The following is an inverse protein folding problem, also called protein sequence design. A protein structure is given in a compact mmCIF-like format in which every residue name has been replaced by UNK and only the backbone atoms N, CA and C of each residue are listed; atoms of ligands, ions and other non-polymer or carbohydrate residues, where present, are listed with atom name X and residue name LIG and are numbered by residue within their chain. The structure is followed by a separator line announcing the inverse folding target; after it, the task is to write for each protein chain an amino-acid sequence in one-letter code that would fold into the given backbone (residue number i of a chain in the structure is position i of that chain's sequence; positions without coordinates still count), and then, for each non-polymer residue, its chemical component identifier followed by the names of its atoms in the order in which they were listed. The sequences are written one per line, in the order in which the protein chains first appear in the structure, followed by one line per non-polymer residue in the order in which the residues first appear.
data_IF_850165122432
#
_entry.id   IF_850165122432
#
_cell.length_a   1.000
_cell.length_b   1.000
_cell.length_c   1.000
_cell.angle_alpha   90.00
_cell.angle_beta   90.00
_cell.angle_gamma   90.00
#
_symmetry.space_group_name_H-M   'P 1'
#
loop_
_entity.id
_entity.type
_entity.pdbx_description
1 polymer ?
#
# COMPACT_ATOMS: atom_id res chain seq x y z
N UNK A 1 2.03 -13.07 -20.59
CA UNK A 1 2.85 -12.58 -20.27
C UNK A 1 3.68 -12.25 -18.98
N UNK A 2 3.90 -12.78 -18.48
CA UNK A 2 4.74 -11.61 -17.50
C UNK A 2 6.24 -11.09 -17.48
N UNK A 3 5.98 -9.88 -17.13
CA UNK A 3 7.43 -9.13 -17.08
C UNK A 3 8.23 -9.08 -16.18
N UNK A 4 9.17 -9.99 -16.01
CA UNK A 4 10.20 -10.37 -14.90
C UNK A 4 11.25 -8.81 -15.25
N UNK A 5 10.66 -8.33 -14.41
CA UNK A 5 11.41 -7.01 -13.77
C UNK A 5 12.38 -6.74 -13.32
N UNK A 6 13.67 -7.49 -12.89
CA UNK A 6 14.38 -6.89 -11.95
C UNK A 6 14.69 -5.84 -11.66
N UNK A 7 13.76 -5.10 -11.60
CA UNK A 7 13.90 -2.95 -11.19
C UNK A 7 13.69 -2.60 -9.83
N UNK A 8 14.63 -2.81 -8.99
CA UNK A 8 14.13 -2.60 -7.50
C UNK A 8 14.92 -2.01 -6.47
N UNK A 9 16.07 -2.63 -6.41
CA UNK A 9 17.01 -2.49 -5.56
C UNK A 9 17.78 -0.68 -5.69
N UNK A 10 17.85 -0.64 -7.21
CA UNK A 10 18.98 -0.11 -8.11
C UNK A 10 18.69 1.76 -8.02
N UNK A 11 17.27 1.74 -7.39
CA UNK A 11 17.07 3.31 -7.46
C UNK A 11 16.95 4.18 -6.33
N UNK A 12 17.00 3.20 -4.90
CA UNK A 12 17.38 4.35 -3.63
C UNK A 12 19.10 3.78 -3.42
N UNK A 13 19.70 2.89 -4.17
CA UNK A 13 21.04 2.58 -3.70
C UNK A 13 21.72 3.56 -4.49
N UNK A 14 21.65 4.27 -6.15
CA UNK A 14 22.45 5.15 -6.50
C UNK A 14 23.14 6.43 -6.16
N UNK A 15 22.22 7.01 -5.12
CA UNK A 15 22.32 7.80 -4.45
C UNK A 15 23.59 7.92 -3.26
N UNK A 16 23.73 6.34 -2.86
CA UNK A 16 24.72 6.12 -1.53
C UNK A 16 25.77 5.40 -1.97
N UNK A 17 25.65 4.58 -3.31
CA UNK A 17 26.79 3.68 -3.49
C UNK A 17 26.92 3.37 -4.48
N UNK A 18 27.67 4.16 -5.22
CA UNK A 18 28.64 4.05 -6.71
C UNK A 18 28.77 2.52 -7.31
N UNK A 19 29.46 2.22 -6.30
CA UNK A 19 29.93 0.89 -6.97
C UNK A 19 29.24 -0.58 -6.57
N UNK A 20 28.97 -0.70 -5.38
CA UNK A 20 27.82 -1.73 -5.32
C UNK A 20 26.42 -2.05 -6.04
N UNK A 21 25.68 -0.85 -6.84
CA UNK A 21 25.03 -0.48 -7.69
C UNK A 21 25.18 -1.03 -8.66
N UNK A 22 26.42 -0.82 -9.16
CA UNK A 22 26.77 -1.05 -10.78
C UNK A 22 27.41 -2.48 -10.57
N UNK A 23 28.19 -3.20 -9.69
CA UNK A 23 28.24 -4.81 -9.12
C UNK A 23 26.62 -5.44 -9.60
N UNK A 24 25.58 -5.00 -9.11
CA UNK A 24 24.37 -5.50 -8.52
C UNK A 24 23.67 -5.48 -10.02
N UNK A 25 23.93 -4.27 -10.70
CA UNK A 25 23.39 -4.22 -11.98
C UNK A 25 23.91 -5.24 -13.08
N UNK A 26 25.43 -4.70 -13.22
CA UNK A 26 26.06 -5.95 -13.63
C UNK A 26 25.40 -7.69 -13.37
N UNK A 27 25.26 -8.00 -12.50
CA UNK A 27 24.48 -9.50 -11.78
C UNK A 27 23.32 -9.32 -12.79
N UNK A 28 22.20 -8.68 -12.54
CA UNK A 28 21.15 -8.46 -13.47
C UNK A 28 21.32 -8.56 -14.67
N UNK A 29 22.17 -8.06 -15.33
CA UNK A 29 22.71 -7.95 -16.87
C UNK A 29 22.82 -9.32 -17.41
N UNK A 30 23.46 -9.85 -16.82
CA UNK A 30 24.86 -11.38 -16.70
C UNK A 30 23.09 -12.25 -16.73
N UNK A 31 22.31 -11.95 -15.54
CA UNK A 31 21.47 -12.94 -15.46
C UNK A 31 19.97 -13.35 -16.46
N UNK A 32 19.30 -12.00 -17.08
CA UNK A 32 18.94 -11.50 -17.83
C UNK A 32 19.01 -12.28 -19.02
N UNK A 33 20.63 -12.25 -19.68
CA UNK A 33 21.41 -12.55 -20.89
C UNK A 33 21.15 -14.20 -21.13
N UNK A 34 21.79 -14.82 -19.57
CA UNK A 34 21.94 -15.98 -19.26
C UNK A 34 20.23 -16.92 -19.22
N UNK A 35 18.83 -16.43 -19.31
CA UNK A 35 17.75 -16.20 -19.23
C UNK A 35 17.13 -15.97 -20.39
N UNK A 36 18.03 -15.38 -21.29
CA UNK A 36 17.01 -14.57 -22.20
C UNK A 36 15.62 -13.43 -22.23
N UNK A 37 15.84 -13.13 -21.26
CA UNK A 37 14.80 -12.16 -20.85
C UNK A 37 15.01 -10.46 -20.85
N UNK A 38 14.35 -9.88 -21.45
CA UNK A 38 14.35 -8.53 -21.74
C UNK A 38 14.77 -7.61 -20.67
N UNK A 39 15.94 -6.90 -20.25
CA UNK A 39 15.97 -5.73 -19.28
C UNK A 39 15.56 -4.33 -19.66
N UNK A 40 15.18 -3.89 -18.66
CA UNK A 40 15.08 -2.45 -18.53
C UNK A 40 15.39 -1.78 -17.48
N UNK A 41 16.42 -1.20 -17.85
CA UNK A 41 17.01 -0.25 -16.22
C UNK A 41 16.55 1.42 -16.55
N UNK A 42 16.22 2.03 -15.65
CA UNK A 42 16.52 3.87 -15.35
C UNK A 42 17.21 4.15 -14.20
N UNK A 43 17.99 4.87 -14.99
CA UNK A 43 18.63 6.16 -13.33
C UNK A 43 18.18 6.88 -13.16
N UNK A 44 17.58 7.22 -12.00
CA UNK A 44 16.72 8.64 -11.63
C UNK A 44 17.75 9.08 -10.48
N UNK A 45 17.39 10.03 -9.72
CA UNK A 45 17.90 10.46 -8.95
C UNK A 45 17.04 11.09 -8.27
N UNK A 46 17.23 10.32 -7.25
CA UNK A 46 15.66 10.52 -6.44
C UNK A 46 15.07 12.04 -5.68
N UNK A 47 16.51 12.86 -5.28
CA UNK A 47 17.01 14.14 -4.53
C UNK A 47 16.08 14.77 -5.15
N UNK A 48 16.52 15.10 -6.71
CA UNK A 48 16.27 15.87 -7.79
C UNK A 48 14.45 15.99 -7.87
N UNK A 49 13.96 15.04 -7.92
CA UNK A 49 12.47 14.68 -8.08
C UNK A 49 11.12 14.53 -6.83
N UNK A 50 12.01 15.06 -5.58
CA UNK A 50 11.33 14.51 -3.82
C UNK A 50 10.50 16.09 -4.15
N UNK A 51 9.25 15.50 -3.68
CA UNK A 51 8.14 16.90 -3.27
C UNK A 51 8.20 16.62 -1.73
N UNK A 52 8.04 18.02 -1.35
CA UNK A 52 8.01 18.90 -0.11
C UNK A 52 7.66 18.14 1.17
N UNK A 53 7.26 17.23 0.84
CA UNK A 53 6.15 16.14 1.81
C UNK A 53 6.96 14.56 1.52
N UNK A 54 7.18 14.25 1.14
CA UNK A 54 8.11 12.80 0.43
C UNK A 54 8.94 12.95 1.80
N UNK A 55 8.94 11.23 2.20
CA UNK A 55 10.37 10.66 2.62
C UNK A 55 11.06 10.30 1.47
N UNK A 56 12.31 9.98 1.69
CA UNK A 56 13.31 9.69 0.33
C UNK A 56 12.85 8.29 -0.34
N UNK A 57 12.19 7.40 0.80
CA UNK A 57 11.57 6.34 0.64
C UNK A 57 10.07 6.27 0.05
N UNK A 58 9.53 7.33 0.05
CA UNK A 58 8.50 7.46 -0.29
C UNK A 58 8.45 8.08 -1.80
N UNK A 59 9.17 8.47 -1.80
CA UNK A 59 9.57 9.04 -3.67
C UNK A 59 10.14 8.14 -4.27
N UNK A 60 11.18 7.46 -3.76
CA UNK A 60 11.49 6.55 -4.77
C UNK A 60 11.06 5.26 -4.64
N UNK A 61 10.11 5.21 -4.10
CA UNK A 61 9.11 4.24 -4.15
C UNK A 61 8.15 4.61 -5.26
N UNK A 62 7.35 5.83 -5.09
CA UNK A 62 6.73 6.32 -6.02
C UNK A 62 7.44 6.34 -7.75
N UNK A 63 8.34 6.81 -7.85
CA UNK A 63 9.21 6.62 -8.90
C UNK A 63 9.29 5.06 -9.21
N UNK A 64 9.65 4.31 -8.75
CA UNK A 64 9.68 2.50 -8.87
C UNK A 64 8.46 2.33 -9.92
N UNK A 65 7.02 2.74 -8.88
CA UNK A 65 5.96 2.11 -9.72
C UNK A 65 5.86 2.89 -10.60
N UNK A 66 5.90 4.62 -10.60
CA UNK A 66 5.81 5.10 -12.09
C UNK A 66 6.54 4.98 -13.49
N UNK A 67 7.68 3.86 -13.25
CA UNK A 67 8.48 3.30 -13.95
C UNK A 67 7.70 2.46 -14.86
N UNK A 68 7.80 1.15 -13.82
CA UNK A 68 6.44 -0.38 -13.82
C UNK A 68 5.48 0.05 -14.81
N UNK A 69 5.01 1.47 -14.00
CA UNK A 69 3.64 1.21 -15.31
C UNK A 69 4.02 1.44 -16.45
N UNK A 70 5.09 2.62 -16.80
CA UNK A 70 5.63 2.74 -18.44
C UNK A 70 5.94 2.19 -19.19
N UNK A 71 6.76 0.88 -18.59
CA UNK A 71 7.25 0.10 -19.24
C UNK A 71 5.90 -1.41 -19.47
N UNK A 72 5.21 -1.81 -18.22
CA UNK A 72 3.91 -2.49 -18.72
C UNK A 72 3.60 -2.80 -19.72
N UNK A 73 3.14 -1.23 -20.04
CA UNK A 73 2.07 -1.32 -21.15
C UNK A 73 0.27 -2.42 -21.06
N UNK A 74 -0.24 -1.81 -19.76
CA UNK A 74 -1.06 -2.31 -18.90
C UNK A 74 -1.16 -4.34 -18.73
N UNK A 75 0.23 -4.51 -18.62
CA UNK A 75 0.86 -6.30 -18.53
C UNK A 75 0.52 -6.05 -17.18
N UNK A 76 0.96 -7.20 -16.53
CA UNK A 76 0.74 -7.93 -15.30
C UNK A 76 2.47 -7.61 -14.72
N UNK A 77 2.64 -6.79 -13.49
CA UNK A 77 3.73 -6.84 -12.51
C UNK A 77 4.07 -7.32 -11.53
N UNK A 78 4.92 -8.10 -11.62
CA UNK A 78 5.13 -9.25 -10.68
C UNK A 78 6.40 -8.17 -9.95
N UNK A 79 5.85 -8.38 -8.35
CA UNK A 79 6.96 -8.40 -7.28
C UNK A 79 7.57 -8.89 -6.35
N UNK A 80 9.03 -9.42 -6.10
CA UNK A 80 9.27 -10.06 -4.98
C UNK A 80 9.33 -9.97 -2.99
N UNK A 81 7.67 -9.47 -3.34
CA UNK A 81 7.54 -9.27 -1.35
C UNK A 81 7.42 -10.57 -1.31
N UNK A 82 7.36 -11.16 -0.16
CA UNK A 82 7.64 -12.14 0.90
C UNK A 82 6.88 -12.35 2.46
N UNK A 83 6.49 -13.38 2.43
CA UNK A 83 6.36 -13.72 3.79
C UNK A 83 6.63 -12.64 4.80
N UNK A 84 8.09 -12.71 5.07
CA UNK A 84 8.79 -11.90 6.23
C UNK A 84 8.60 -10.18 5.70
N UNK A 85 8.73 -9.64 4.20
CA UNK A 85 7.93 -8.57 3.84
C UNK A 85 6.57 -7.96 4.39
N UNK A 86 5.26 -8.97 4.53
CA UNK A 86 3.96 -8.79 4.67
C UNK A 86 4.05 -8.89 6.60
N UNK A 87 5.14 -10.07 6.99
CA UNK A 87 5.15 -9.93 8.50
C UNK A 87 5.33 -8.40 8.54
N UNK A 88 6.66 -7.72 8.26
CA UNK A 88 6.94 -6.71 8.69
C UNK A 88 6.52 -5.44 8.95
N UNK A 89 5.28 -5.08 7.41
CA UNK A 89 4.46 -4.44 6.76
C UNK A 89 3.19 -4.55 8.31
N UNK A 90 2.65 -5.48 8.90
CA UNK A 90 1.68 -5.89 9.28
C UNK A 90 1.75 -5.01 11.17
N UNK A 91 3.37 -5.92 11.48
CA UNK A 91 4.12 -5.16 12.61
C UNK A 91 4.03 -3.42 12.48
N UNK A 92 4.31 -2.98 11.46
CA UNK A 92 4.71 -1.12 11.43
C UNK A 92 3.21 -0.64 11.16
N UNK A 93 2.30 -1.16 10.73
CA UNK A 93 0.82 -1.10 10.66
C UNK A 93 0.31 -1.04 12.12
N UNK A 94 0.29 -2.17 12.78
CA UNK A 94 0.04 -2.32 14.10
C UNK A 94 0.39 -1.08 15.05
N UNK A 95 1.96 -1.04 15.12
CA UNK A 95 2.61 -0.19 16.17
C UNK A 95 2.17 1.57 15.58
N UNK A 96 1.87 1.85 14.37
CA UNK A 96 1.18 3.33 14.23
C UNK A 96 -0.68 3.01 14.02
N UNK A 97 -1.20 2.24 14.51
CA UNK A 97 -2.42 2.28 14.76
C UNK A 97 -3.62 2.25 13.56
N UNK A 98 -3.69 0.58 13.20
CA UNK A 98 -4.52 0.59 11.95
C UNK A 98 -5.77 -0.22 12.11
N UNK A 99 -6.30 -0.25 11.10
CA UNK A 99 -8.02 -1.19 11.15
C UNK A 99 -7.37 -2.03 10.27
N UNK A 100 -8.93 -3.19 10.50
CA UNK A 100 -8.21 -4.21 9.52
C UNK A 100 -8.10 -3.73 8.40
N UNK A 101 -8.15 -3.15 7.61
CA UNK A 101 -7.19 -2.85 6.25
C UNK A 101 -5.86 -3.07 6.35
N UNK A 102 -4.85 -2.72 7.70
CA UNK A 102 -3.59 -2.64 7.80
C UNK A 102 -2.76 -3.89 8.23
N UNK A 103 -4.45 -4.53 8.82
CA UNK A 103 -3.77 -5.93 9.61
C UNK A 103 -4.11 -7.24 8.35
N UNK A 104 -4.55 -6.84 7.24
CA UNK A 104 -4.58 -7.66 5.81
C UNK A 104 -3.09 -7.53 5.27
N UNK A 105 -2.47 -6.26 5.92
CA UNK A 105 -0.69 -6.74 4.91
C UNK A 105 -0.81 -6.10 3.78
N UNK A 106 0.43 -6.91 3.02
CA UNK A 106 0.58 -7.02 1.48
C UNK A 106 -0.68 -7.47 0.91
N UNK A 107 -1.55 -6.80 -0.29
CA UNK A 107 -2.39 -7.67 -0.71
C UNK A 107 -1.63 -8.65 -1.88
N UNK A 108 -1.89 -9.87 -2.07
CA UNK A 108 -0.88 -10.89 -3.64
C UNK A 108 -1.46 -10.16 -4.54
N UNK A 109 -2.45 -9.66 -4.63
CA UNK A 109 -3.06 -8.99 -6.02
C UNK A 109 -3.53 -7.37 -5.46
N UNK A 110 -2.87 -6.57 -6.26
CA UNK A 110 -3.74 -5.02 -6.66
C UNK A 110 -3.48 -4.47 -8.34
N UNK A 111 -4.72 -4.12 -8.25
CA UNK A 111 -4.63 -3.49 -9.80
C UNK A 111 -3.46 -4.57 -10.55
N UNK A 112 -2.85 -4.09 -11.79
CA UNK A 112 -2.24 -4.86 -12.18
C UNK A 112 -1.18 -5.16 -11.51
N UNK A 113 -0.51 -5.28 -10.47
CA UNK A 113 0.61 -5.75 -9.51
C UNK A 113 -0.02 -6.87 -8.61
N UNK A 114 1.35 -8.03 -8.86
CA UNK A 114 1.22 -9.64 -8.38
C UNK A 114 1.72 -9.72 -7.44
N UNK A 115 2.37 -10.50 -6.57
CA UNK A 115 2.90 -11.03 -5.48
C UNK A 115 3.14 -12.48 -5.58
N UNK A 116 4.25 -13.27 -6.73
CA UNK A 116 3.88 -14.53 -6.31
C UNK A 116 4.60 -15.35 -4.94
N UNK A 117 5.53 -14.60 -4.86
CA UNK A 117 6.25 -15.34 -3.74
C UNK A 117 5.76 -14.92 -1.97
N UNK A 118 4.47 -14.23 -2.29
CA UNK A 118 4.38 -13.25 -0.81
C UNK A 118 3.73 -14.23 0.29
N UNK A 119 4.09 -15.87 -0.34
CA UNK A 119 3.37 -16.96 1.02
C UNK A 119 4.57 -17.50 1.31
N UNK A 120 5.91 -17.17 0.61
CA UNK A 120 7.37 -18.32 0.62
C UNK A 120 8.30 -17.20 1.89
N UNK A 121 8.54 -17.76 2.60
CA UNK A 121 9.50 -17.49 3.55
C UNK A 121 10.77 -16.95 2.60
N UNK A 122 12.18 -15.65 3.27
CA UNK A 122 13.29 -15.89 2.84
C UNK A 122 13.90 -17.09 2.47
N UNK A 123 13.95 -18.01 4.08
CA UNK A 123 14.62 -19.79 3.98
C UNK A 123 13.96 -20.28 2.94
N UNK A 124 12.51 -20.52 2.72
CA UNK A 124 12.51 -20.85 1.32
C UNK A 124 12.57 -20.82 0.08
N UNK A 125 12.98 -19.57 0.08
CA UNK A 125 13.56 -18.94 -1.31
C UNK A 125 14.96 -19.27 -1.59
N UNK A 126 16.03 -18.92 -0.33
CA UNK A 126 17.09 -19.42 -0.27
C UNK A 126 17.50 -20.36 -0.64
N UNK A 127 16.63 -21.82 0.28
CA UNK A 127 16.74 -23.01 0.25
C UNK A 127 16.32 -23.51 -1.38
N UNK A 128 15.56 -22.67 -2.09
CA UNK A 128 15.20 -23.01 -3.52
C UNK A 128 16.57 -22.55 -4.66
N UNK A 129 17.22 -21.53 -4.45
CA UNK A 129 18.09 -21.14 -4.89
C UNK A 129 19.14 -21.60 -4.44
N UNK A 130 19.67 -22.51 -3.75
CA UNK A 130 20.82 -23.37 -3.87
C UNK A 130 20.16 -24.66 -4.42
N UNK A 131 18.90 -25.10 -4.00
CA UNK A 131 18.58 -26.28 -4.75
C UNK A 131 19.00 -26.37 -6.29
N UNK A 132 19.05 -25.17 -7.20
CA UNK A 132 18.42 -24.90 -8.23
C UNK A 132 20.04 -24.22 -8.91
N UNK A 133 20.68 -24.11 -8.05
CA UNK A 133 22.28 -23.75 -8.38
C UNK A 133 21.92 -22.04 -8.67
N UNK A 134 21.00 -21.23 -8.37
CA UNK A 134 20.37 -19.94 -8.69
C UNK A 134 21.84 -18.74 -7.93
N UNK A 135 22.29 -18.37 -8.71
CA UNK A 135 23.02 -17.10 -7.64
C UNK A 135 22.54 -15.65 -7.31
N UNK A 136 22.69 -15.20 -5.92
CA UNK A 136 21.59 -14.13 -5.92
C UNK A 136 22.32 -13.10 -5.16
N UNK A 137 22.32 -11.80 -5.18
CA UNK A 137 22.88 -10.97 -4.42
C UNK A 137 22.05 -10.41 -3.01
N UNK A 138 23.14 -10.15 -1.84
CA UNK A 138 22.89 -9.85 -0.63
C UNK A 138 23.04 -8.25 -0.89
N UNK A 139 21.63 -7.53 -0.53
CA UNK A 139 21.67 -5.68 -0.43
C UNK A 139 22.58 -5.83 1.01
N UNK A 140 23.60 -4.96 1.11
CA UNK A 140 23.99 -4.91 2.24
C UNK A 140 23.40 -3.42 3.39
N UNK A 141 22.30 -3.03 2.36
CA UNK A 141 21.08 -2.13 3.08
C UNK A 141 20.60 -2.77 4.04
N UNK A 142 20.39 -3.95 3.99
CA UNK A 142 19.86 -4.43 4.99
C UNK A 142 20.07 -4.81 6.31
N UNK A 143 21.76 -4.14 6.62
CA UNK A 143 22.34 -4.22 7.56
C UNK A 143 22.00 -2.96 8.71
N UNK A 144 21.75 -1.91 8.03
CA UNK A 144 20.90 -1.13 8.97
C UNK A 144 20.08 -0.83 9.54
N UNK A 145 20.01 -0.29 10.90
CA UNK A 145 18.69 -0.40 11.88
C UNK A 145 18.23 1.02 11.60
N UNK A 146 18.59 1.73 10.48
CA UNK A 146 18.38 3.64 11.11
C UNK A 146 16.82 3.78 10.09
N UNK A 147 16.38 2.63 9.63
CA UNK A 147 14.69 2.56 9.23
C UNK A 147 13.98 1.64 10.19
N UNK A 148 12.66 2.07 10.22
CA UNK A 148 11.90 1.43 11.27
C UNK A 148 11.30 -0.38 10.84
N UNK A 149 11.82 -0.25 9.62
CA UNK A 149 11.44 -1.38 8.80
C UNK A 149 12.63 -2.63 9.47
N UNK A 150 13.61 -2.26 9.10
CA UNK A 150 15.06 -2.89 9.89
C UNK A 150 15.06 -2.93 11.62
N UNK A 151 14.42 -2.15 12.13
CA UNK A 151 14.06 -2.41 13.52
C UNK A 151 13.43 -3.54 13.81
N UNK A 152 12.35 -3.49 13.22
CA UNK A 152 11.19 -4.40 13.18
C UNK A 152 12.17 -5.79 12.84
N UNK A 153 12.73 -5.84 11.19
CA UNK A 153 13.13 -7.06 11.36
C UNK A 153 14.35 -7.47 11.87
N UNK A 154 15.17 -6.82 12.59
CA UNK A 154 16.42 -7.00 13.14
C UNK A 154 16.00 -7.51 14.67
N UNK A 155 15.33 -6.96 15.35
CA UNK A 155 14.98 -6.69 16.50
C UNK A 155 13.48 -7.40 16.92
N UNK A 156 12.60 -6.99 16.26
CA UNK A 156 11.19 -7.50 16.87
C UNK A 156 10.87 -8.98 16.42
N UNK A 157 11.16 -9.16 15.24
CA UNK A 157 10.70 -10.67 14.40
C UNK A 157 11.58 -11.47 14.96
N UNK A 158 12.76 -11.17 15.38
CA UNK A 158 13.57 -12.67 16.42
C UNK A 158 13.22 -12.80 17.31
N UNK A 159 12.72 -11.91 17.86
CA UNK A 159 12.31 -12.52 18.77
C UNK A 159 11.04 -12.75 19.14
N UNK A 160 10.07 -12.95 18.22
CA UNK A 160 8.78 -12.93 18.23
C UNK A 160 8.66 -14.68 17.71
N UNK A 161 9.81 -15.06 17.09
CA UNK A 161 10.24 -16.36 15.81
C UNK A 161 10.63 -17.45 17.34
N UNK A 162 11.40 -16.76 18.41
CA UNK A 162 11.72 -17.37 19.90
C UNK A 162 10.74 -18.28 20.10
N UNK A 163 9.68 -17.21 20.37
CA UNK A 163 8.54 -17.77 20.83
C UNK A 163 7.51 -18.10 19.86
N UNK A 164 7.81 -17.94 18.54
CA UNK A 164 6.49 -19.15 17.52
C UNK A 164 7.00 -19.00 16.19
N UNK A 165 8.59 -20.48 16.32
CA UNK A 165 9.00 -20.60 14.88
C UNK A 165 8.54 -20.58 13.87
N UNK A 166 7.32 -20.90 13.82
CA UNK A 166 6.21 -20.74 12.50
C UNK A 166 5.43 -19.24 12.74
N UNK A 167 6.44 -18.13 13.13
CA UNK A 167 5.79 -17.13 12.79
C UNK A 167 5.13 -16.60 11.78
N UNK A 168 6.13 -16.75 10.35
CA UNK A 168 5.06 -16.27 9.12
C UNK A 168 4.12 -16.96 8.51
N UNK A 169 3.95 -18.26 9.08
CA UNK A 169 2.82 -19.04 8.66
C UNK A 169 1.84 -18.77 9.55
N UNK A 170 1.80 -18.04 10.88
CA UNK A 170 1.00 -17.48 11.43
C UNK A 170 0.78 -16.07 11.13
N UNK A 171 1.08 -15.60 10.38
CA UNK A 171 0.71 -14.19 10.11
C UNK A 171 0.22 -14.32 8.85
N UNK A 172 0.47 -14.92 7.54
CA UNK A 172 -0.37 -15.74 6.50
C UNK A 172 -1.53 -15.84 6.60
N UNK A 173 -1.64 -16.45 7.52
CA UNK A 173 -2.92 -17.28 7.37
C UNK A 173 -4.26 -15.97 8.60
N UNK A 174 -3.27 -15.40 9.78
CA UNK A 174 -4.30 -14.19 10.18
C UNK A 174 -4.97 -12.98 8.66
N UNK A 175 -3.60 -13.25 8.47
CA UNK A 175 -3.56 -12.08 7.18
C UNK A 175 -4.99 -12.18 6.18
N UNK A 176 -4.70 -13.42 5.63
CA UNK A 176 -5.51 -14.50 5.11
C UNK A 176 -7.11 -14.01 5.20
N UNK A 177 -7.47 -14.62 6.60
CA UNK A 177 -8.82 -14.92 7.10
C UNK A 177 -9.18 -13.11 7.66
N UNK A 178 -8.08 -12.04 7.62
CA UNK A 178 -8.84 -10.70 7.84
C UNK A 178 -9.23 -10.30 6.75
N UNK A 179 -7.88 -10.49 5.64
CA UNK A 179 -8.24 -9.95 4.13
C UNK A 179 -9.67 -10.50 3.91
N UNK A 180 -10.06 -11.48 4.14
CA UNK A 180 -11.51 -12.56 3.46
C UNK A 180 -12.76 -11.67 4.17
N UNK A 181 -12.43 -11.56 5.49
CA UNK A 181 -13.49 -10.57 6.15
C UNK A 181 -13.74 -9.12 5.89
N UNK A 182 -12.72 -7.93 5.64
CA UNK A 182 -12.15 -6.76 5.57
C UNK A 182 -13.11 -6.59 3.76
N UNK A 183 -12.83 -7.94 2.90
CA UNK A 183 -13.27 -7.87 1.40
C UNK A 183 -14.96 -7.60 1.88
N UNK A 184 -15.36 -8.73 2.55
CA UNK A 184 -16.35 -8.82 2.45
C UNK A 184 -17.54 -7.97 3.64
N UNK A 185 -16.69 -7.07 4.38
CA UNK A 185 -17.62 -5.77 5.24
C UNK A 185 -17.39 -4.39 3.79
N UNK A 186 -16.39 -4.55 3.08
CA UNK A 186 -16.10 -3.37 1.78
C UNK A 186 -17.19 -3.74 0.90
N UNK A 187 -17.56 -5.17 0.43
CA UNK A 187 -18.66 -5.16 -0.34
C UNK A 187 -20.31 -4.90 -0.26
N UNK A 188 -20.19 -5.40 1.38
CA UNK A 188 -21.79 -4.42 2.40
C UNK A 188 -21.41 -3.19 2.20
N UNK A 189 -20.53 -2.52 2.21
CA UNK A 189 -20.37 -1.09 2.27
C UNK A 189 -20.46 -0.44 0.90
N UNK A 190 -19.96 -1.24 -0.02
CA UNK A 190 -20.63 -0.48 -1.38
C UNK A 190 -21.52 -0.40 -2.03
N UNK A 191 -22.51 -1.94 -1.80
CA UNK A 191 -24.03 -2.48 -1.84
C UNK A 191 -24.41 -0.86 -1.48
N UNK A 192 -24.72 -0.57 -0.04
CA UNK A 192 -24.99 0.13 0.84
C UNK A 192 -24.66 1.56 0.12
N UNK A 193 -23.97 2.19 -0.09
CA UNK A 193 -23.37 3.25 -0.72
C UNK A 193 -24.18 3.53 -2.14
N UNK A 194 -23.98 2.50 -2.85
CA UNK A 194 -24.73 2.51 -4.16
C UNK A 194 -26.48 2.58 -4.16
N UNK A 195 -26.75 1.66 -3.12
CA UNK A 195 -28.46 2.06 -2.44
C UNK A 195 -28.93 3.40 -2.31
N UNK A 196 -27.96 4.30 -1.70
CA UNK A 196 -27.88 5.46 -1.11
C UNK A 196 -27.77 6.99 -2.45
N UNK A 197 -26.74 6.39 -3.28
CA UNK A 197 -26.38 7.01 -4.16
C UNK A 197 -27.71 7.81 -4.99
N UNK A 198 -27.78 9.15 -5.12
CA UNK A 198 -28.78 9.87 -5.99
C UNK A 198 -27.94 10.04 -7.09
N UNK A 199 -29.30 10.36 -8.22
CA UNK A 199 -28.59 10.70 -9.61
C UNK A 199 -27.86 12.15 -9.97
N UNK A 200 -28.09 12.87 -8.66
CA UNK A 200 -27.37 13.95 -8.63
C UNK A 200 -25.88 13.87 -7.83
N UNK A 201 -25.40 13.09 -7.53
CA UNK A 201 -24.41 12.29 -7.46
C UNK A 201 -24.22 12.63 -5.59
N UNK A 202 -25.18 12.76 -5.06
CA UNK A 202 -24.90 12.92 -3.18
C UNK A 202 -25.93 11.09 -2.53
N UNK A 203 -25.87 11.44 -1.18
CA UNK A 203 -26.27 10.22 -1.21
C UNK A 203 -27.50 10.38 0.11
N UNK A 204 -28.64 9.79 -0.02
CA UNK A 204 -29.04 9.69 0.98
C UNK A 204 -29.17 9.60 2.36
N UNK A 205 -29.36 10.30 2.70
CA UNK A 205 -28.49 10.22 4.72
C UNK A 205 -29.74 9.30 5.65
N UNK A 206 -31.32 9.33 4.74
CA UNK A 206 -32.31 8.07 5.17
C UNK A 206 -31.64 7.01 5.14
N UNK A 207 -30.69 6.78 4.29
CA UNK A 207 -30.30 4.95 3.85
C UNK A 207 -29.12 4.91 4.56
N UNK A 208 -28.06 5.70 4.86
CA UNK A 208 -26.73 5.29 5.63
C UNK A 208 -27.00 5.46 6.83
N UNK A 209 -27.83 5.92 7.16
CA UNK A 209 -28.38 5.62 8.75
C UNK A 209 -29.02 4.55 9.08
N UNK A 210 -29.13 3.58 8.41
CA UNK A 210 -29.50 1.92 8.33
C UNK A 210 -28.38 1.12 8.71
N UNK A 211 -26.81 1.58 8.05
CA UNK A 211 -25.86 0.76 8.12
C UNK A 211 -25.81 0.86 9.90
N UNK A 212 -24.56 -0.39 10.32
CA UNK A 212 -24.29 -0.14 11.71
C UNK A 212 -22.67 0.43 11.31
N UNK A 213 -22.23 0.80 12.75
CA UNK A 213 -21.07 1.57 12.59
C UNK A 213 -20.06 1.42 11.83
N UNK A 214 -19.49 0.32 11.72
CA UNK A 214 -18.11 -0.52 11.19
C UNK A 214 -18.63 -0.07 9.35
N UNK A 215 -19.85 -0.33 9.21
CA UNK A 215 -19.69 -0.09 7.57
C UNK A 215 -19.93 1.42 7.13
N UNK A 216 -20.63 2.21 7.58
CA UNK A 216 -20.96 3.32 7.89
C UNK A 216 -19.44 4.16 7.97
N UNK A 217 -18.69 3.57 8.61
CA UNK A 217 -16.82 4.10 8.70
C UNK A 217 -16.52 4.12 7.05
N UNK A 218 -16.71 2.89 6.42
CA UNK A 218 -16.21 2.11 5.34
C UNK A 218 -16.50 3.15 3.80
N UNK A 219 -18.24 3.52 4.00
CA UNK A 219 -18.62 4.01 3.15
C UNK A 219 -18.28 5.66 3.47
N UNK A 220 -18.09 6.55 4.86
CA UNK A 220 -17.27 7.35 4.33
C UNK A 220 -16.39 7.59 3.98
N UNK A 221 -15.12 6.46 4.54
CA UNK A 221 -14.33 6.07 3.75
C UNK A 221 -13.62 6.15 2.38
N UNK A 222 -15.05 5.11 1.55
CA UNK A 222 -15.46 5.82 -0.04
C UNK A 222 -15.24 6.70 -0.30
N UNK A 223 -16.45 7.56 0.38
CA UNK A 223 -16.72 8.79 -0.24
C UNK A 223 -15.46 9.49 -0.53
N UNK A 224 -14.76 9.89 0.93
CA UNK A 224 -13.47 10.29 0.77
C UNK A 224 -12.97 10.48 -0.39
N UNK A 225 -12.63 8.88 -0.36
CA UNK A 225 -11.40 8.62 -1.55
C UNK A 225 -11.91 9.25 -3.22
N UNK A 226 -13.15 8.88 -3.40
CA UNK A 226 -13.81 9.18 -4.45
C UNK A 226 -13.77 11.10 -4.71
N UNK A 227 -13.60 11.55 -3.75
CA UNK A 227 -13.75 12.61 -3.23
C UNK A 227 -12.17 13.51 -3.43
N UNK A 228 -11.14 12.84 -3.46
CA UNK A 228 -9.71 13.08 -3.01
C UNK A 228 -9.56 13.77 -1.78
N UNK A 229 -10.24 13.42 -0.83
CA UNK A 229 -10.26 13.54 0.52
C UNK A 229 -9.25 12.39 1.01
N UNK A 230 -8.05 12.98 1.58
CA UNK A 230 -7.71 12.16 2.61
C UNK A 230 -8.12 11.23 3.73
N UNK A 231 -8.44 10.03 3.98
CA UNK A 231 -9.10 9.99 4.96
C UNK A 231 -8.43 9.80 6.57
N UNK A 232 -8.82 10.29 7.34
CA UNK A 232 -8.12 10.22 8.66
C UNK A 232 -9.20 9.99 9.66
N UNK A 233 -9.31 9.11 10.78
CA UNK A 233 -10.03 8.58 11.78
C UNK A 233 -10.93 10.03 12.58
N UNK A 234 -10.43 10.76 12.77
CA UNK A 234 -11.06 12.17 12.95
C UNK A 234 -12.41 12.81 12.21
N UNK A 235 -11.80 13.09 11.07
CA UNK A 235 -12.71 13.49 9.85
C UNK A 235 -13.60 12.12 9.73
N UNK A 236 -13.60 10.85 9.54
CA UNK A 236 -13.78 9.59 9.11
C UNK A 236 -15.52 9.89 10.36
N UNK A 237 -15.20 10.09 11.82
CA UNK A 237 -15.85 10.21 13.12
C UNK A 237 -16.80 11.25 12.96
N UNK A 238 -16.08 12.48 12.46
CA UNK A 238 -16.83 13.39 12.39
C UNK A 238 -17.92 13.47 11.41
N UNK A 239 -17.72 12.57 10.10
CA UNK A 239 -18.63 12.31 9.31
C UNK A 239 -19.85 11.45 9.55
N UNK A 240 -19.34 10.69 10.23
CA UNK A 240 -20.61 9.43 10.79
C UNK A 240 -21.58 10.00 11.73
N UNK A 241 -20.73 10.99 12.80
CA UNK A 241 -21.51 12.14 13.82
C UNK A 241 -22.90 12.97 13.14
N UNK A 242 -22.41 13.61 12.06
CA UNK A 242 -23.36 14.07 11.19
C UNK A 242 -24.51 13.65 10.53
N UNK A 243 -23.79 12.24 9.83
CA UNK A 243 -24.71 11.53 9.25
C UNK A 243 -26.10 11.50 10.08
N UNK A 244 -25.68 10.81 11.39
CA UNK A 244 -26.05 10.14 12.72
C UNK A 244 -27.18 11.11 12.73
N UNK A 245 -26.66 12.57 13.34
CA UNK A 245 -27.47 13.54 13.76
C UNK A 245 -28.75 13.94 12.26
N UNK A 246 -28.15 13.41 11.21
CA UNK A 246 -29.14 13.63 10.03
C UNK A 246 -29.14 15.37 9.54
N UNK A 247 -27.96 15.80 9.86
CA UNK A 247 -27.89 17.49 10.00
C UNK A 247 -26.04 17.86 10.09
N UNK A 248 -25.52 18.95 9.56
CA UNK A 248 -24.47 19.49 9.64
C UNK A 248 -23.40 19.50 8.56
N UNK A 249 -21.87 20.16 9.08
CA UNK A 249 -20.82 20.38 7.60
C UNK A 249 -19.69 20.33 8.75
N UNK A 250 -18.49 19.49 8.02
CA UNK A 250 -17.33 19.08 8.07
C UNK A 250 -16.50 19.76 7.73
N UNK A 251 -15.25 19.76 8.08
CA UNK A 251 -14.16 20.44 6.74
C UNK A 251 -12.92 19.13 6.81
N UNK A 252 -13.02 17.93 6.39
CA UNK A 252 -11.59 17.14 6.26
C UNK A 252 -10.58 17.20 6.43
N UNK A 253 -10.43 18.13 5.07
CA UNK A 253 -9.23 18.81 5.10
C UNK A 253 -9.61 20.00 3.83
N UNK A 254 -7.98 20.50 3.32
CA UNK A 254 -8.34 22.04 3.01
C UNK A 254 -8.69 22.02 1.65
N UNK A 255 -9.96 23.16 1.67
CA UNK A 255 -10.86 23.65 0.71
C UNK A 255 -12.21 22.35 0.13
N UNK A 256 -11.90 21.32 0.95
CA UNK A 256 -13.11 20.50 0.55
C UNK A 256 -13.97 20.15 2.17
N UNK A 257 -15.42 20.70 1.69
CA UNK A 257 -16.53 20.32 2.76
C UNK A 257 -17.69 19.36 2.44
N UNK A 258 -17.68 18.62 3.59
CA UNK A 258 -18.46 17.68 3.64
C UNK A 258 -19.96 18.02 4.10
N UNK A 259 -21.09 18.37 3.63
CA UNK A 259 -22.30 18.58 4.79
C UNK A 259 -24.00 18.08 4.27
N UNK A 260 -24.57 18.17 5.08
CA UNK A 260 -25.86 17.74 4.89
C UNK A 260 -26.95 18.75 4.51
N UNK A 261 -27.83 18.64 3.64
CA UNK A 261 -28.84 19.54 3.14
C UNK A 261 -30.08 18.54 2.94
N UNK A 262 -31.27 18.80 3.33
CA UNK A 262 -32.54 18.23 2.40
C UNK A 262 -32.20 16.99 2.73
N UNK A 263 -31.53 16.04 4.13
CA UNK A 263 -31.54 14.66 3.68
C UNK A 263 -30.80 14.45 2.97
N UNK A 264 -29.67 15.10 2.53
CA UNK A 264 -28.92 14.13 1.31
C UNK A 264 -27.28 14.77 2.10
N UNK A 265 -26.24 14.18 1.65
CA UNK A 265 -25.07 14.06 1.98
C UNK A 265 -24.20 14.71 0.64
N UNK A 266 -23.65 15.75 0.63
CA UNK A 266 -22.63 15.87 -0.52
C UNK A 266 -21.32 16.54 0.11
N UNK A 267 -20.20 16.26 -0.95
CA UNK A 267 -18.88 16.87 -0.86
C UNK A 267 -18.67 18.13 -1.45
N UNK A 268 -18.53 19.06 -1.02
CA UNK A 268 -18.16 20.49 -2.05
C UNK A 268 -16.84 20.94 -1.97
N UNK A 269 -16.53 21.65 -2.74
CA UNK A 269 -14.93 22.00 -3.05
C UNK A 269 -15.37 23.54 -3.36
N UNK A 270 -14.36 24.29 -1.76
CA UNK A 270 -14.34 25.99 -2.41
C UNK A 270 -13.70 26.33 -3.13
N UNK A 271 -14.31 26.53 -4.66
CA UNK A 271 -13.24 27.20 -5.53
C UNK A 271 -12.66 28.92 -5.38
N UNK A 272 -13.21 29.20 -4.58
CA UNK A 272 -13.22 30.77 -4.40
C UNK A 272 -11.61 31.24 -3.35
N UNK A 273 -11.15 29.87 -2.93
CA UNK A 273 -10.14 30.24 -1.82
C UNK A 273 -8.85 29.58 -2.53
N UNK A 274 -8.85 29.06 -3.89
CA UNK A 274 -8.63 27.96 -5.03
C UNK A 274 -7.70 29.29 -5.55
N UNK A 275 -8.15 29.86 -5.90
CA UNK A 275 -7.74 31.58 -6.82
C UNK A 275 -7.04 32.40 -6.27
N UNK A 276 -6.76 32.45 -4.93
CA UNK A 276 -5.59 33.32 -3.89
C UNK A 276 -4.63 32.70 -3.51
N UNK A 277 -4.07 31.39 -3.65
CA UNK A 277 -2.72 31.14 -3.19
C UNK A 277 -2.24 30.67 -4.74
#
# INVERSE_FOLDING_TARGET
EILIGLVGSEMCIRDRRGEESDSDERFVRRMCRFLDIPLYTASIKVNDLRQKHDSLEECARRLRYDFFESISKGRLIATAHTASDNCETILINMVRGTALSGICGIPAKRDNIIRPLLYNTREDIELYCSENCLDYVTDSTNLSDDYTRNKIRHKVVPLLKEINPSLFGAISRLSQSVSDDDRYLDKIASELMEKARTADNKYDVGILRTADECILRRIVTMIFKDNDIPPNMKAVESCVGIIRAGQGKINPCQFRFVQIRKKKLFVVTDREKFRRN
#
